data_IF_256472661324
#
_entry.id   IF_256472661324
#
_cell.length_a   1.000
_cell.length_b   1.000
_cell.length_c   1.000
_cell.angle_alpha   90.00
_cell.angle_beta   90.00
_cell.angle_gamma   90.00
#
_symmetry.space_group_name_H-M   'P 1'
#
loop_
_entity.id
_entity.type
_entity.pdbx_description
1 polymer ?
#
# COMPACT_ATOMS: atom_id res chain seq x y z
N UNK A 1 -12.13 -9.43 -34.70
CA UNK A 1 -12.98 -8.86 -33.54
C UNK A 1 -11.64 -8.72 -32.89
N UNK A 2 -11.67 -7.28 -31.65
CA UNK A 2 -11.24 -6.91 -30.95
C UNK A 2 -11.48 -5.06 -31.41
N UNK A 3 -12.70 -5.59 -30.52
CA UNK A 3 -13.10 -4.00 -29.89
C UNK A 3 -12.05 -3.63 -28.43
N UNK A 4 -11.57 -2.55 -28.87
CA UNK A 4 -10.89 -1.87 -28.11
C UNK A 4 -12.18 -1.25 -27.30
N UNK A 5 -12.11 -1.95 -26.04
CA UNK A 5 -13.68 -1.29 -25.03
C UNK A 5 -12.68 0.38 -24.76
N UNK A 6 -13.85 0.90 -25.29
CA UNK A 6 -13.62 2.53 -24.13
C UNK A 6 -13.42 2.49 -23.03
N UNK A 7 -12.34 3.56 -22.80
CA UNK A 7 -11.76 3.12 -21.40
C UNK A 7 -13.37 3.63 -20.96
N UNK A 8 -13.89 2.82 -19.40
CA UNK A 8 -14.79 3.64 -18.60
C UNK A 8 -14.51 4.58 -18.48
N UNK A 9 -15.87 5.67 -18.15
CA UNK A 9 -16.12 6.78 -18.11
C UNK A 9 -15.16 7.04 -16.35
N UNK A 10 -14.55 7.79 -16.61
CA UNK A 10 -13.40 8.19 -15.99
C UNK A 10 -13.51 9.26 -15.29
N UNK A 11 -14.44 8.41 -14.03
CA UNK A 11 -14.49 9.31 -12.68
C UNK A 11 -13.77 10.06 -12.53
N UNK A 12 -13.77 11.63 -12.36
CA UNK A 12 -12.93 12.75 -12.52
C UNK A 12 -12.34 12.45 -10.98
N UNK A 13 -10.63 11.88 -11.42
CA UNK A 13 -9.88 11.72 -10.44
C UNK A 13 -9.42 13.05 -9.21
N UNK A 14 -9.75 12.73 -8.86
CA UNK A 14 -9.40 14.19 -7.35
C UNK A 14 -7.67 13.67 -7.29
N UNK A 15 -6.88 13.81 -7.22
CA UNK A 15 -5.62 13.98 -6.80
C UNK A 15 -5.06 14.22 -5.58
N UNK A 16 -4.91 13.48 -4.63
CA UNK A 16 -4.08 13.83 -3.27
C UNK A 16 -2.81 15.08 -3.72
N UNK A 17 -2.39 14.48 -3.92
CA UNK A 17 -1.52 15.20 -4.05
C UNK A 17 -1.24 16.44 -5.20
N UNK A 18 -1.13 17.66 -4.85
CA UNK A 18 -1.32 18.81 -6.13
C UNK A 18 -0.12 19.31 -6.81
N UNK A 19 0.68 18.24 -6.30
CA UNK A 19 2.25 18.65 -6.78
C UNK A 19 2.23 17.84 -7.94
N UNK A 20 2.05 16.60 -8.27
CA UNK A 20 2.05 15.78 -9.61
C UNK A 20 2.11 16.38 -10.98
N UNK A 21 3.54 15.94 -11.45
CA UNK A 21 3.32 16.43 -12.58
C UNK A 21 2.89 15.67 -13.78
N UNK A 22 2.60 16.20 -15.02
CA UNK A 22 1.31 14.95 -16.01
C UNK A 22 1.63 13.72 -16.32
N UNK A 23 3.36 13.64 -16.27
CA UNK A 23 3.72 12.13 -16.69
C UNK A 23 2.94 11.42 -15.52
N UNK A 24 3.39 12.08 -14.28
CA UNK A 24 2.67 11.14 -12.69
C UNK A 24 0.66 10.74 -12.91
N UNK A 25 0.63 12.04 -13.33
CA UNK A 25 -0.89 11.87 -13.09
C UNK A 25 -1.39 10.82 -14.74
N UNK A 26 -0.33 11.06 -15.87
CA UNK A 26 -0.93 9.87 -16.48
C UNK A 26 -0.68 8.29 -16.15
N UNK A 27 0.64 7.88 -15.87
CA UNK A 27 0.97 6.90 -14.94
C UNK A 27 -0.20 6.53 -13.80
N UNK A 28 -1.11 7.78 -13.10
CA UNK A 28 -1.89 7.31 -12.41
C UNK A 28 -3.12 6.41 -12.81
N UNK A 29 -3.65 7.19 -14.25
CA UNK A 29 -4.83 7.13 -15.13
C UNK A 29 -4.46 5.48 -15.69
N UNK A 30 -3.31 6.02 -16.21
CA UNK A 30 -3.13 4.37 -16.68
C UNK A 30 -3.38 3.33 -15.93
N UNK A 31 -2.42 2.65 -14.87
CA UNK A 31 -2.39 2.38 -13.96
C UNK A 31 -4.26 1.81 -13.23
N UNK A 32 -4.78 2.84 -13.43
CA UNK A 32 -5.95 3.17 -12.49
C UNK A 32 -7.05 2.00 -13.75
N UNK A 33 -6.47 2.45 -14.97
CA UNK A 33 -7.36 1.96 -16.04
C UNK A 33 -7.34 0.34 -16.77
N UNK A 34 -6.15 0.00 -16.54
CA UNK A 34 -5.92 -1.31 -16.74
C UNK A 34 -6.08 -2.71 -15.85
N UNK A 35 -7.15 -3.40 -16.82
CA UNK A 35 -7.53 -4.72 -15.56
C UNK A 35 -6.71 -5.33 -14.97
N UNK A 36 -5.64 -5.85 -15.77
CA UNK A 36 -4.53 -7.11 -15.69
C UNK A 36 -3.38 -6.51 -15.52
N UNK A 37 -2.57 -6.10 -16.11
CA UNK A 37 -1.46 -5.55 -15.63
C UNK A 37 -1.13 -4.30 -15.91
N UNK A 38 -0.34 -3.38 -15.53
CA UNK A 38 -0.05 -1.61 -15.72
C UNK A 38 1.76 -2.09 -15.72
N UNK A 39 2.20 -1.34 -15.82
CA UNK A 39 4.23 -1.27 -15.60
C UNK A 39 4.16 0.09 -15.67
N UNK A 40 4.67 0.85 -14.64
CA UNK A 40 4.91 2.22 -14.61
C UNK A 40 6.40 1.96 -14.42
N UNK A 41 7.29 2.59 -15.25
CA UNK A 41 8.64 3.09 -15.40
C UNK A 41 9.17 4.13 -14.60
N UNK A 42 10.05 4.47 -14.14
CA UNK A 42 10.60 5.82 -13.76
C UNK A 42 11.96 5.78 -13.73
N UNK A 43 12.70 6.85 -14.16
CA UNK A 43 14.13 7.15 -13.84
C UNK A 43 14.54 7.59 -12.39
N UNK A 44 15.31 7.53 -12.19
CA UNK A 44 16.04 7.56 -10.63
C UNK A 44 15.81 9.17 -10.83
N UNK A 45 15.35 9.44 -9.30
CA UNK A 45 14.89 11.20 -9.00
C UNK A 45 13.38 11.48 -9.69
N UNK A 46 12.09 10.70 -10.71
CA UNK A 46 10.99 11.00 -10.64
C UNK A 46 10.10 10.62 -10.14
N UNK A 47 10.28 10.87 -8.98
CA UNK A 47 9.06 10.44 -8.37
C UNK A 47 8.12 9.30 -8.07
N UNK A 48 9.04 7.83 -8.14
CA UNK A 48 8.05 6.47 -8.29
C UNK A 48 7.29 6.51 -7.32
N UNK A 49 8.15 6.50 -6.14
CA UNK A 49 6.91 6.39 -5.01
C UNK A 49 5.83 7.28 -4.68
N UNK A 50 6.14 8.69 -5.09
CA UNK A 50 5.08 9.45 -4.98
C UNK A 50 3.94 9.12 -5.79
N UNK A 51 4.10 8.83 -7.42
CA UNK A 51 3.22 7.96 -7.97
C UNK A 51 2.58 6.56 -7.44
N UNK A 52 3.33 5.76 -7.04
CA UNK A 52 3.18 4.57 -6.72
C UNK A 52 1.51 4.98 -5.46
N UNK A 53 2.40 5.95 -4.30
CA UNK A 53 1.29 5.79 -3.41
C UNK A 53 -0.11 6.67 -3.62
N UNK A 54 -0.05 7.73 -4.52
CA UNK A 54 -1.21 8.02 -5.44
C UNK A 54 -2.25 6.85 -6.14
N UNK A 55 -1.43 5.93 -6.44
CA UNK A 55 -1.96 4.81 -6.96
C UNK A 55 -2.95 4.24 -6.19
N UNK A 56 -2.16 4.08 -5.15
CA UNK A 56 -2.48 2.93 -3.83
C UNK A 56 -3.92 3.83 -3.24
N UNK A 57 -3.52 4.72 -2.82
CA UNK A 57 -4.72 5.74 -2.43
C UNK A 57 -5.87 5.78 -3.47
N UNK A 58 -6.08 6.19 -4.49
CA UNK A 58 -7.29 6.25 -5.66
C UNK A 58 -7.53 5.18 -5.78
N UNK A 59 -7.07 3.96 -5.99
CA UNK A 59 -7.67 2.67 -5.71
C UNK A 59 -8.60 1.95 -4.49
N UNK A 60 -8.01 2.60 -3.66
CA UNK A 60 -8.58 2.42 -2.36
C UNK A 60 -10.00 3.04 -2.02
N UNK A 61 -9.99 4.36 -2.46
CA UNK A 61 -10.96 5.39 -2.53
C UNK A 61 -12.11 4.54 -3.77
N UNK A 62 -11.65 4.15 -4.27
CA UNK A 62 -12.45 3.09 -5.59
C UNK A 62 -13.26 1.92 -5.02
N UNK A 63 -12.94 1.70 -3.19
CA UNK A 63 -13.36 0.38 -2.33
C UNK A 63 -12.50 -0.53 -2.48
N UNK A 64 -11.12 -0.79 -3.57
CA UNK A 64 -10.41 -1.74 -3.61
C UNK A 64 -9.73 -2.15 -2.23
N UNK A 65 -9.08 -3.64 -1.97
CA UNK A 65 -8.16 -3.64 -1.22
C UNK A 65 -6.62 -4.09 -1.58
N UNK A 66 -5.62 -2.94 -1.21
CA UNK A 66 -4.57 -2.75 -2.20
C UNK A 66 -3.36 -4.08 -1.62
N UNK A 67 -2.78 -4.88 -1.88
CA UNK A 67 -1.35 -5.81 -1.24
C UNK A 67 -0.29 -5.01 -1.68
N UNK A 68 0.28 -4.30 -1.01
CA UNK A 68 1.77 -3.72 -1.54
C UNK A 68 3.27 -4.27 -1.02
N UNK A 69 3.83 -4.62 -2.53
CA UNK A 69 4.63 -5.64 -2.28
C UNK A 69 6.18 -4.59 -2.21
N UNK A 70 7.16 -4.95 -1.37
CA UNK A 70 8.45 -4.32 -2.37
C UNK A 70 9.97 -5.39 -1.36
N UNK A 71 11.20 -5.52 -2.83
CA UNK A 71 11.93 -6.58 -1.99
C UNK A 71 12.43 -5.69 -1.02
N UNK A 72 12.48 -4.99 0.07
CA UNK A 72 13.29 -4.85 0.54
C UNK A 72 12.26 -4.36 2.01
N UNK A 73 12.56 -4.56 3.24
CA UNK A 73 11.34 -3.99 4.61
C UNK A 73 12.09 -2.39 4.38
N UNK A 74 12.69 -1.83 3.90
CA UNK A 74 12.89 0.04 4.20
C UNK A 74 12.12 0.08 2.56
N UNK A 75 11.95 -0.38 1.62
CA UNK A 75 11.23 -0.08 0.86
C UNK A 75 9.61 -0.03 1.37
N UNK A 76 9.39 -1.18 1.68
CA UNK A 76 7.92 -1.13 2.44
C UNK A 76 7.66 -0.20 3.42
N UNK A 77 8.83 -0.15 4.49
CA UNK A 77 8.67 0.56 5.76
C UNK A 77 8.61 2.26 4.94
N UNK A 78 8.94 2.73 3.75
CA UNK A 78 8.94 4.14 3.01
C UNK A 78 7.55 3.92 2.63
N UNK A 79 6.71 3.10 2.24
CA UNK A 79 5.33 2.74 1.59
C UNK A 79 4.61 3.39 2.78
N UNK A 80 4.62 2.59 4.23
CA UNK A 80 3.30 2.96 5.43
C UNK A 80 3.89 4.05 5.65
N UNK A 81 5.13 4.71 5.83
CA UNK A 81 5.35 6.12 6.53
C UNK A 81 4.24 6.59 5.42
N UNK A 82 4.73 6.82 4.36
CA UNK A 82 3.56 7.88 3.20
C UNK A 82 2.22 7.71 3.16
N UNK A 83 1.59 6.24 3.28
CA UNK A 83 0.43 6.23 3.57
C UNK A 83 -0.60 6.28 4.52
N UNK A 84 0.17 6.14 5.75
CA UNK A 84 -0.36 6.57 7.59
C UNK A 84 -0.11 8.20 7.45
N UNK A 85 0.95 8.83 6.69
CA UNK A 85 0.84 10.71 6.27
C UNK A 85 -0.56 10.92 5.84
N UNK A 86 -1.11 9.90 4.91
CA UNK A 86 -2.15 10.60 4.33
C UNK A 86 -3.31 9.81 4.77
N UNK A 87 -3.47 9.45 6.14
CA UNK A 87 -4.87 8.72 6.68
C UNK A 87 -4.93 7.49 6.23
N UNK A 88 -4.23 6.54 5.53
CA UNK A 88 -4.95 5.34 5.24
C UNK A 88 -5.00 4.90 6.15
N UNK A 89 -5.68 3.23 6.27
CA UNK A 89 -5.92 2.41 7.17
C UNK A 89 -4.90 1.47 6.54
N UNK A 90 -4.09 0.69 7.23
CA UNK A 90 -2.78 0.06 6.57
C UNK A 90 -2.48 -1.02 7.99
N UNK A 91 -1.83 -2.44 7.21
CA UNK A 91 -1.18 -3.52 8.19
C UNK A 91 -0.39 -3.56 7.42
N UNK A 92 1.18 -3.57 8.71
CA UNK A 92 2.16 -3.91 7.81
C UNK A 92 2.65 -5.70 8.35
N UNK A 93 2.45 -6.57 7.43
CA UNK A 93 3.19 -7.43 7.67
C UNK A 93 4.71 -7.83 7.52
N UNK A 94 4.97 -8.68 8.91
CA UNK A 94 6.74 -9.00 8.77
C UNK A 94 7.47 -8.64 10.49
N UNK A 95 7.86 -9.34 10.93
CA UNK A 95 8.47 -9.06 12.51
C UNK A 95 8.82 -7.34 12.31
N UNK A 96 8.28 -7.59 14.18
CA UNK A 96 8.39 -6.06 13.93
C UNK A 96 9.94 -5.39 14.63
N UNK A 97 10.92 -6.42 14.59
CA UNK A 97 12.60 -6.29 15.08
C UNK A 97 13.05 -5.52 13.10
N UNK A 98 12.87 -5.86 12.71
CA UNK A 98 12.91 -5.60 10.99
C UNK A 98 11.98 -4.47 10.72
N UNK A 99 10.86 -3.63 11.57
CA UNK A 99 10.02 -2.30 10.72
C UNK A 99 10.90 -1.14 12.05
N UNK A 100 11.10 0.24 10.85
CA UNK A 100 10.96 1.40 11.45
C UNK A 100 10.53 1.66 12.79
N UNK A 101 11.19 1.84 14.31
CA UNK A 101 10.19 2.45 15.42
C UNK A 101 8.93 2.89 14.84
N UNK A 102 9.20 4.22 14.55
CA UNK A 102 7.77 5.09 14.36
C UNK A 102 6.72 4.48 13.59
N UNK A 103 6.86 3.25 12.49
CA UNK A 103 5.83 3.02 12.07
C UNK A 103 5.44 1.25 12.62
N UNK A 104 5.95 1.06 13.64
CA UNK A 104 5.41 -0.63 13.98
C UNK A 104 4.46 -0.79 15.10
N UNK A 105 3.82 0.34 15.06
CA UNK A 105 2.26 0.52 15.52
C UNK A 105 1.31 0.21 14.22
N UNK A 106 1.57 0.05 13.11
CA UNK A 106 1.22 -0.13 12.09
C UNK A 106 1.28 -1.71 12.08
N UNK A 107 2.37 -2.26 12.43
CA UNK A 107 2.42 -3.73 12.33
C UNK A 107 1.23 -4.83 12.64
N UNK A 108 1.08 -6.14 12.18
CA UNK A 108 0.20 -6.76 12.74
C UNK A 108 -0.05 -7.29 14.04
N UNK A 109 1.26 -6.98 14.88
CA UNK A 109 1.56 -7.58 15.87
C UNK A 109 1.34 -6.69 16.87
N UNK A 110 1.43 -5.42 16.50
CA UNK A 110 1.36 -4.29 17.44
C UNK A 110 -0.21 -3.99 17.82
N UNK A 111 -0.73 -4.11 16.15
CA UNK A 111 -2.35 -4.03 15.98
C UNK A 111 -3.00 -5.29 17.04
N UNK A 112 -2.81 -6.11 16.42
CA UNK A 112 -3.17 -7.34 17.58
C UNK A 112 -2.95 -7.16 18.95
N UNK A 113 -2.00 -6.54 19.44
CA UNK A 113 -1.52 -6.36 21.14
C UNK A 113 -2.50 -5.44 21.58
N UNK A 114 -2.85 -4.32 20.72
CA UNK A 114 -3.95 -3.16 21.52
C UNK A 114 -5.23 -3.73 21.03
N UNK A 115 -6.07 -5.05 20.68
CA UNK A 115 -7.09 -5.26 20.45
C UNK A 115 -7.80 -6.28 21.80
N UNK A 116 -9.10 -6.33 21.65
CA UNK A 116 -9.25 -7.60 23.03
C UNK A 116 -9.05 -8.76 22.79
N UNK A 117 -8.90 -9.08 21.28
CA UNK A 117 -8.41 -10.64 21.24
C UNK A 117 -6.56 -11.04 21.76
N UNK A 118 -6.27 -10.35 22.71
CA UNK A 118 -4.68 -10.01 22.80
C UNK A 118 -4.67 -11.95 23.18
N UNK A 119 -5.63 -12.53 23.85
CA UNK A 119 -5.70 -13.50 24.76
C UNK A 119 -5.11 -14.51 23.48
N UNK A 120 -5.92 -14.60 22.51
CA UNK A 120 -5.59 -15.65 21.29
C UNK A 120 -4.31 -15.50 20.57
N UNK A 121 -3.86 -14.41 20.61
CA UNK A 121 -2.40 -14.37 19.98
C UNK A 121 -1.55 -14.55 21.38
N UNK A 122 -1.78 -14.57 22.45
CA UNK A 122 -1.07 -15.20 23.64
C UNK A 122 -0.92 -16.97 23.54
N UNK A 123 -2.17 -17.23 23.76
CA UNK A 123 -2.01 -18.79 23.36
C UNK A 123 -1.65 -19.38 22.51
N UNK A 124 -1.78 -18.72 21.10
CA UNK A 124 -1.07 -19.42 19.62
C UNK A 124 0.62 -19.59 19.90
N UNK A 125 1.01 -18.47 20.41
CA UNK A 125 2.23 -18.35 20.90
C UNK A 125 2.91 -19.08 21.68
N UNK A 126 2.31 -19.52 23.18
CA UNK A 126 2.80 -20.47 23.56
C UNK A 126 2.82 -21.59 23.61
N UNK A 127 1.89 -22.26 22.53
CA UNK A 127 1.61 -23.47 22.19
C UNK A 127 2.99 -23.63 20.76
N UNK A 128 3.59 -22.73 20.28
CA UNK A 128 4.12 -22.44 19.39
C UNK A 128 5.66 -22.63 20.00
N UNK A 129 5.65 -22.18 21.16
CA UNK A 129 7.20 -22.26 21.80
C UNK A 129 7.19 -23.61 22.45
N UNK A 130 6.20 -24.23 23.04
CA UNK A 130 6.41 -25.34 23.69
C UNK A 130 6.58 -26.75 22.95
N UNK A 131 6.18 -26.20 20.93
CA UNK A 131 6.45 -27.10 20.10
C UNK A 131 7.48 -26.92 19.28
N UNK A 132 8.69 -26.16 19.97
CA UNK A 132 10.43 -26.28 19.50
C UNK A 132 11.00 -26.39 20.48
#
# INVERSE_FOLDING_TARGET
ESELSLPLESKEIYYINSNLDESQKEAVRFALGQPEIAVVHGPPGTGKTTTIIEIIIQAVKQGKKILACAPSNIAVDNLVERLAANKQKIVRLGHPARVLKHIQKYSLDAILSTSDDTRLVEDVRSDMDKAM
#
